data_IF_211202798297
#
_entry.id   IF_211202798297
#
_cell.length_a   1.000
_cell.length_b   1.000
_cell.length_c   1.000
_cell.angle_alpha   90.00
_cell.angle_beta   90.00
_cell.angle_gamma   90.00
#
_symmetry.space_group_name_H-M   'P 1'
#
loop_
_entity.id
_entity.type
_entity.pdbx_description
1 polymer ?
#
# COMPACT_ATOMS: atom_id res chain seq x y z
N UNK A 1 -5.15 -13.29 10.08
CA UNK A 1 -6.02 -12.81 8.47
C UNK A 1 -5.17 -11.18 8.46
N UNK A 2 -4.99 -10.90 7.41
CA UNK A 2 -4.78 -9.41 6.66
C UNK A 2 -5.58 -8.78 6.17
N UNK A 3 -6.09 -7.36 6.60
CA UNK A 3 -7.57 -6.64 6.58
C UNK A 3 -7.38 -5.73 5.72
N UNK A 4 -7.46 -4.71 4.23
CA UNK A 4 -7.49 -3.66 4.09
C UNK A 4 -8.79 -3.30 4.75
N UNK A 5 -8.17 -1.88 5.23
CA UNK A 5 -8.82 -1.01 6.05
C UNK A 5 -9.70 0.18 5.40
N UNK A 6 -8.63 0.96 4.77
CA UNK A 6 -8.83 2.28 3.75
C UNK A 6 -7.74 2.16 2.65
N UNK A 7 -8.38 2.93 1.77
CA UNK A 7 -7.53 3.44 0.33
C UNK A 7 -7.51 5.20 0.39
N UNK A 8 -6.76 5.65 0.44
CA UNK A 8 -6.65 7.12 0.07
C UNK A 8 -5.99 7.60 -0.57
N UNK A 9 -6.17 7.91 -2.00
CA UNK A 9 -5.57 8.71 -3.03
C UNK A 9 -5.35 10.57 -2.82
N UNK A 10 -3.54 10.59 -3.03
CA UNK A 10 -3.14 12.02 -3.17
C UNK A 10 -3.54 12.13 -4.53
N UNK A 11 -4.07 12.94 -4.64
CA UNK A 11 -3.85 13.75 -5.70
C UNK A 11 -2.90 14.96 -6.39
N UNK A 12 -2.40 14.48 -7.26
CA UNK A 12 -1.34 16.24 -7.76
C UNK A 12 -2.25 17.21 -8.15
N UNK A 13 -2.09 18.65 -7.47
CA UNK A 13 -2.47 19.56 -7.49
C UNK A 13 -2.78 20.43 -8.93
N UNK A 14 -1.62 20.15 -9.18
CA UNK A 14 -0.72 20.90 -11.00
C UNK A 14 -1.69 20.16 -12.47
N UNK A 15 -1.30 18.28 -12.21
CA UNK A 15 -1.85 17.51 -12.96
C UNK A 15 -3.20 16.53 -12.73
N UNK A 16 -3.85 16.84 -11.55
CA UNK A 16 -4.80 16.10 -11.10
C UNK A 16 -5.11 14.40 -11.49
N UNK A 17 -3.35 14.05 -11.71
CA UNK A 17 -2.73 12.24 -11.82
C UNK A 17 -2.85 12.13 -9.95
N UNK A 18 -2.81 10.88 -10.14
CA UNK A 18 -2.54 10.04 -8.38
C UNK A 18 -0.90 10.39 -8.55
N UNK A 19 -0.38 11.09 -7.38
CA UNK A 19 0.74 10.64 -6.88
C UNK A 19 0.96 9.90 -6.08
N UNK A 20 0.12 9.81 -4.80
CA UNK A 20 0.41 8.35 -4.48
C UNK A 20 -1.05 7.24 -3.80
N UNK A 21 -1.13 6.74 -3.47
CA UNK A 21 -2.34 5.69 -2.35
C UNK A 21 -1.48 5.04 -1.75
N UNK A 22 -2.26 5.17 -0.45
CA UNK A 22 -1.94 4.93 0.94
C UNK A 22 -2.96 3.89 1.12
N UNK A 23 -2.57 2.36 1.71
CA UNK A 23 -3.49 1.66 1.89
C UNK A 23 -3.49 1.55 3.72
N UNK A 24 -4.22 1.12 4.83
CA UNK A 24 -4.27 0.86 5.67
C UNK A 24 -4.55 -0.67 5.67
N UNK A 25 -3.60 -0.69 6.59
CA UNK A 25 -4.36 -2.79 6.88
C UNK A 25 -3.99 -2.58 8.71
N UNK A 26 -4.87 -4.25 9.09
CA UNK A 26 -4.97 -4.65 10.04
C UNK A 26 -4.60 -5.92 10.27
N UNK A 27 -3.90 -6.53 11.06
CA UNK A 27 -3.82 -7.29 11.41
C UNK A 27 -3.93 -8.51 12.58
N UNK A 28 -4.76 -9.59 12.49
CA UNK A 28 -4.65 -10.22 13.63
C UNK A 28 -4.42 -11.94 13.60
N UNK A 29 -3.73 -12.21 14.50
CA UNK A 29 -3.45 -13.56 14.54
C UNK A 29 -4.39 -14.61 15.73
N UNK A 30 -4.16 -15.80 15.54
CA UNK A 30 -4.63 -16.85 16.51
C UNK A 30 -4.61 -16.44 17.79
N UNK A 31 -3.72 -16.09 18.40
CA UNK A 31 -2.77 -16.04 19.15
C UNK A 31 -3.17 -14.22 20.24
N UNK A 32 -4.42 -13.83 19.46
CA UNK A 32 -4.92 -12.55 19.43
C UNK A 32 -3.82 -11.32 19.23
N UNK A 33 -2.58 -11.65 18.39
CA UNK A 33 -1.84 -10.32 18.08
C UNK A 33 -2.21 -9.21 17.06
N UNK A 34 -2.20 -8.41 17.29
CA UNK A 34 -2.65 -7.41 16.11
C UNK A 34 -1.08 -6.65 15.71
N UNK A 35 -1.93 -6.06 14.24
CA UNK A 35 -0.63 -5.09 13.83
C UNK A 35 -1.61 -4.48 12.94
N UNK A 36 -1.05 -3.00 13.31
CA UNK A 36 -1.79 -1.62 12.06
C UNK A 36 -0.67 -1.01 11.62
N UNK A 37 -0.71 -0.65 10.58
CA UNK A 37 -0.06 0.09 9.95
C UNK A 37 -0.33 0.40 8.37
N UNK A 38 0.15 1.56 7.67
CA UNK A 38 -0.55 1.99 6.27
C UNK A 38 0.99 1.44 5.15
N UNK A 39 0.53 1.78 4.10
CA UNK A 39 2.11 1.69 3.24
C UNK A 39 1.18 2.45 2.36
N UNK A 40 2.30 3.10 1.61
CA UNK A 40 2.25 3.82 0.33
C UNK A 40 2.93 3.25 -0.88
N UNK A 41 1.40 3.43 -1.87
CA UNK A 41 2.26 3.03 -3.21
C UNK A 41 2.64 4.19 -3.91
N UNK A 42 3.69 4.28 -4.66
CA UNK A 42 4.36 5.23 -5.93
C UNK A 42 4.48 5.47 -6.97
N UNK A 43 4.35 5.92 -7.81
CA UNK A 43 4.69 5.40 -9.24
C UNK A 43 5.37 4.61 -9.80
N UNK A 44 6.91 4.65 -8.92
CA UNK A 44 7.82 3.76 -8.71
C UNK A 44 7.96 2.53 -8.37
N UNK A 45 6.82 2.28 -7.55
CA UNK A 45 6.59 0.83 -7.23
C UNK A 45 5.88 0.15 -9.11
N UNK A 46 5.43 0.45 -10.04
CA UNK A 46 4.81 0.06 -11.06
C UNK A 46 5.69 -0.42 -11.63
N UNK A 47 5.64 -1.15 -12.84
CA UNK A 47 5.71 -1.40 -13.97
C UNK A 47 5.65 -0.24 -15.25
N UNK A 48 7.02 -0.48 -15.63
CA UNK A 48 7.25 0.94 -16.97
C UNK A 48 5.81 0.97 -17.59
N UNK A 49 5.40 2.02 -18.09
CA UNK A 49 4.19 2.83 -18.75
C UNK A 49 2.49 2.78 -17.93
N UNK A 50 2.79 1.80 -16.74
CA UNK A 50 1.87 1.41 -15.30
C UNK A 50 1.39 3.01 -14.27
N UNK A 51 0.42 3.83 -14.45
CA UNK A 51 -0.11 4.74 -13.45
C UNK A 51 -0.52 3.90 -12.52
N UNK A 52 -0.42 5.38 -11.52
CA UNK A 52 -1.42 4.92 -9.91
C UNK A 52 -3.15 4.96 -10.57
N UNK A 53 -3.33 5.91 -11.44
CA UNK A 53 -4.48 6.57 -12.09
C UNK A 53 -5.30 4.63 -12.93
N UNK A 54 -4.69 3.89 -13.42
CA UNK A 54 -4.63 2.88 -14.47
C UNK A 54 -4.93 1.61 -13.02
N UNK A 55 -5.10 1.65 -11.91
CA UNK A 55 -4.80 0.59 -10.82
C UNK A 55 -6.34 0.28 -10.30
N UNK A 56 -7.02 -0.59 -10.58
CA UNK A 56 -8.20 -1.24 -9.65
C UNK A 56 -8.06 -1.57 -8.67
N UNK A 57 -8.88 -1.04 -7.79
CA UNK A 57 -8.86 -1.64 -6.09
C UNK A 57 -8.20 -2.88 -6.19
N UNK A 58 -8.48 -3.77 -6.51
CA UNK A 58 -8.00 -5.65 -6.29
C UNK A 58 -6.72 -5.20 -7.01
N UNK A 59 -5.96 -4.71 -7.52
CA UNK A 59 -4.34 -4.25 -7.93
C UNK A 59 -3.84 -3.74 -7.07
N UNK A 60 -4.39 -2.52 -6.45
CA UNK A 60 -4.18 -1.83 -5.42
C UNK A 60 -3.37 -2.26 -3.95
N UNK A 61 -4.94 -3.19 -3.57
CA UNK A 61 -5.01 -4.14 -2.67
C UNK A 61 -3.72 -5.34 -2.58
N UNK A 62 -3.76 -5.48 -4.19
CA UNK A 62 -2.57 -7.00 -3.46
C UNK A 62 -1.42 -6.35 -3.74
N UNK A 63 -0.55 -5.36 -4.63
CA UNK A 63 0.11 -4.51 -4.32
C UNK A 63 0.89 -3.90 -3.17
N UNK A 64 -0.49 -3.20 -2.31
CA UNK A 64 0.13 -2.84 -1.30
C UNK A 64 0.06 -4.11 -0.23
N UNK A 65 -0.56 -5.00 0.39
CA UNK A 65 -0.26 -6.39 0.63
C UNK A 65 1.15 -6.53 0.68
N UNK A 66 1.55 -6.86 -0.42
CA UNK A 66 2.84 -7.47 -0.80
C UNK A 66 3.73 -6.70 -0.24
N UNK A 67 3.90 -5.31 -0.49
CA UNK A 67 5.12 -4.25 0.58
C UNK A 67 4.26 -4.04 1.61
N UNK A 68 3.10 -4.19 2.47
CA UNK A 68 2.87 -4.83 3.67
C UNK A 68 3.66 -5.81 4.39
N UNK A 69 3.92 -6.87 3.74
CA UNK A 69 4.51 -8.43 3.92
C UNK A 69 5.71 -8.27 4.33
N UNK A 70 6.34 -7.04 3.15
CA UNK A 70 7.94 -7.07 2.99
C UNK A 70 8.24 -6.08 4.61
N UNK A 71 7.71 -4.74 4.97
CA UNK A 71 7.72 -4.04 6.36
C UNK A 71 7.75 -5.12 7.16
N UNK A 72 6.98 -6.09 7.49
CA UNK A 72 6.77 -6.48 8.83
C UNK A 72 7.23 -7.83 8.68
N UNK A 73 8.29 -8.17 7.71
CA UNK A 73 9.73 -9.98 7.36
C UNK A 73 10.98 -8.66 7.53
N UNK A 74 10.91 -7.47 7.31
CA UNK A 74 12.10 -6.83 7.88
C UNK A 74 13.13 -6.73 6.29
N UNK A 75 12.39 -4.87 5.93
CA UNK A 75 13.54 -4.37 5.58
C UNK A 75 14.01 -3.45 6.81
N UNK A 76 14.67 -4.48 7.63
CA UNK A 76 16.05 -3.87 8.57
C UNK A 76 17.06 -3.18 7.54
N UNK A 77 17.07 -2.01 7.54
CA UNK A 77 18.11 -1.56 6.69
C UNK A 77 17.65 0.22 6.17
N UNK A 78 17.46 1.23 6.82
CA UNK A 78 17.93 2.41 6.31
C UNK A 78 17.25 3.66 7.38
N UNK A 79 18.02 4.04 8.63
CA UNK A 79 17.86 5.36 9.40
C UNK A 79 18.13 5.06 11.04
#
# INVERSE_FOLDING_TARGET
>A
MVRLTSIQYQFDNSTAKTDSITCSFNVTSERNEYINGNVTLLPGDLEESTTLDDLTRKQIETLAKARFAKLVQGEGGEG
#
